data_IF_905481881084
#
_entry.id   IF_905481881084
#
_cell.length_a   1.000
_cell.length_b   1.000
_cell.length_c   1.000
_cell.angle_alpha   90.00
_cell.angle_beta   90.00
_cell.angle_gamma   90.00
#
_symmetry.space_group_name_H-M   'P 1'
#
loop_
_entity.id
_entity.type
_entity.pdbx_description
1 polymer ?
#
# COMPACT_ATOMS: atom_id res chain seq x y z
N UNK A 1 15.11 16.30 -35.30
CA UNK A 1 14.79 16.30 -34.18
C UNK A 1 13.19 15.78 -33.74
N UNK A 2 13.30 14.83 -33.51
CA UNK A 2 12.52 14.45 -32.88
C UNK A 2 11.75 14.79 -31.91
N UNK A 3 10.30 15.69 -31.12
CA UNK A 3 10.33 16.49 -30.24
C UNK A 3 9.64 14.56 -29.09
N UNK A 4 9.79 13.36 -29.63
CA UNK A 4 9.07 12.48 -28.49
C UNK A 4 10.71 11.67 -28.07
N UNK A 5 11.18 11.93 -27.26
CA UNK A 5 11.99 11.01 -26.72
C UNK A 5 12.03 9.28 -26.72
N UNK A 6 11.13 8.90 -27.48
CA UNK A 6 10.69 7.67 -27.92
C UNK A 6 11.67 6.88 -28.24
N UNK A 7 12.94 6.17 -27.42
CA UNK A 7 13.59 5.24 -28.04
C UNK A 7 12.49 3.50 -28.97
N UNK A 8 12.80 3.94 -29.89
CA UNK A 8 11.70 2.72 -30.68
C UNK A 8 12.39 1.16 -30.24
N UNK A 9 11.17 -0.02 -29.88
CA UNK A 9 11.02 -1.08 -29.48
C UNK A 9 11.68 -1.88 -30.43
N UNK A 10 12.29 -1.33 -31.20
CA UNK A 10 13.15 -2.15 -32.27
C UNK A 10 14.53 -2.70 -31.72
N UNK A 11 14.81 -1.82 -30.74
CA UNK A 11 16.70 -2.21 -30.63
C UNK A 11 16.88 -2.93 -29.40
N UNK A 12 16.13 -4.37 -29.49
CA UNK A 12 16.60 -5.19 -28.01
C UNK A 12 17.80 -5.69 -28.16
N UNK A 13 19.08 -5.02 -29.03
CA UNK A 13 20.30 -5.33 -28.59
C UNK A 13 21.15 -4.37 -28.22
N UNK A 14 20.49 -3.11 -27.87
CA UNK A 14 21.36 -1.94 -26.81
C UNK A 14 21.80 -2.43 -25.52
N UNK A 15 22.84 -2.53 -25.09
CA UNK A 15 22.83 -2.57 -24.12
C UNK A 15 21.94 -1.38 -23.03
N UNK A 16 20.98 -1.86 -21.79
CA UNK A 16 20.43 -0.71 -21.37
C UNK A 16 20.63 0.00 -20.56
N UNK A 17 20.38 1.30 -20.91
CA UNK A 17 20.67 2.04 -19.27
C UNK A 17 20.59 1.63 -18.31
N UNK A 18 21.83 1.43 -17.18
CA UNK A 18 21.84 0.84 -16.61
C UNK A 18 22.15 1.85 -14.97
N UNK A 19 21.80 1.57 -13.94
CA UNK A 19 22.09 2.60 -12.64
C UNK A 19 23.61 1.74 -12.93
N UNK A 20 24.34 3.36 -13.07
CA UNK A 20 25.71 3.54 -12.64
C UNK A 20 26.25 4.14 -11.67
N UNK A 21 25.72 4.09 -10.26
CA UNK A 21 25.78 4.76 -8.82
C UNK A 21 25.68 3.48 -7.92
N UNK A 22 26.51 3.80 -6.55
CA UNK A 22 26.04 3.04 -5.76
C UNK A 22 25.22 3.82 -4.44
N UNK A 23 24.44 3.23 -3.36
CA UNK A 23 24.07 4.12 -2.64
C UNK A 23 24.81 4.70 -1.90
N UNK A 24 24.79 5.90 -1.66
CA UNK A 24 25.37 6.61 -0.80
C UNK A 24 25.78 6.34 1.04
N UNK A 25 27.12 6.22 1.39
CA UNK A 25 27.22 5.78 2.27
C UNK A 25 26.35 6.76 3.72
N UNK A 26 25.98 7.88 3.03
CA UNK A 26 25.18 8.66 4.30
C UNK A 26 23.96 8.54 4.84
N UNK A 27 23.49 7.66 3.49
CA UNK A 27 21.96 7.56 4.11
C UNK A 27 21.65 6.10 4.49
N UNK A 28 22.52 5.40 4.69
CA UNK A 28 22.64 3.92 5.01
C UNK A 28 22.11 4.23 7.05
N UNK A 29 22.40 5.39 7.40
CA UNK A 29 21.54 5.03 9.04
C UNK A 29 20.34 6.26 8.83
N UNK A 30 19.75 6.17 8.16
CA UNK A 30 18.55 7.15 7.64
C UNK A 30 17.55 6.29 8.71
N UNK A 31 16.93 7.20 9.48
CA UNK A 31 15.71 6.37 10.42
C UNK A 31 14.66 5.85 9.66
N UNK A 32 14.15 4.39 9.88
CA UNK A 32 12.84 4.10 8.59
C UNK A 32 11.51 4.81 8.97
N UNK A 33 11.18 4.58 8.28
CA UNK A 33 9.41 5.66 8.29
C UNK A 33 9.73 7.01 8.60
N UNK A 34 10.10 7.29 8.26
CA UNK A 34 10.95 8.97 8.48
C UNK A 34 10.81 9.87 6.86
N UNK A 35 10.84 11.38 6.89
CA UNK A 35 10.49 12.34 6.18
C UNK A 35 11.81 12.96 6.27
N UNK A 36 12.59 13.67 5.37
CA UNK A 36 12.77 12.72 3.97
C UNK A 36 13.20 11.34 3.67
N UNK A 37 12.34 10.69 2.91
CA UNK A 37 12.73 8.76 2.79
C UNK A 37 13.43 8.82 1.65
N UNK A 38 14.28 8.59 1.69
CA UNK A 38 15.11 7.72 0.31
C UNK A 38 15.63 6.57 0.09
N UNK A 39 14.93 6.14 -1.14
CA UNK A 39 15.13 4.55 -1.22
C UNK A 39 15.90 4.51 -2.58
N UNK A 40 16.80 3.57 -3.06
CA UNK A 40 18.13 3.29 -3.73
C UNK A 40 17.87 2.41 -4.57
N UNK A 41 17.83 2.41 -6.59
CA UNK A 41 17.84 1.61 -7.18
C UNK A 41 19.01 0.45 -6.53
N UNK A 42 18.97 -0.48 -7.12
CA UNK A 42 20.42 -1.56 -7.23
C UNK A 42 21.19 -0.98 -8.22
N UNK A 43 22.64 -1.23 -7.97
CA UNK A 43 23.41 -0.72 -8.88
C UNK A 43 23.53 -2.00 -10.38
N UNK A 44 23.61 -1.25 -11.69
CA UNK A 44 23.74 -2.48 -12.58
C UNK A 44 22.18 -2.98 -12.64
N UNK A 45 21.36 -2.35 -12.47
CA UNK A 45 19.63 -2.46 -12.71
C UNK A 45 19.48 -1.83 -14.10
N UNK A 46 18.06 -1.85 -14.85
CA UNK A 46 17.82 -1.59 -15.60
C UNK A 46 17.44 -0.42 -15.42
N UNK A 47 17.72 0.87 -15.77
CA UNK A 47 16.98 2.28 -16.13
C UNK A 47 15.65 1.99 -16.78
N UNK A 48 14.01 2.03 -16.38
CA UNK A 48 13.20 1.99 -17.24
C UNK A 48 13.02 3.25 -18.32
N UNK A 49 12.92 3.40 -19.22
CA UNK A 49 12.60 4.83 -19.87
C UNK A 49 10.92 5.43 -18.96
N UNK A 50 10.84 6.87 -19.77
CA UNK A 50 9.94 7.55 -19.55
C UNK A 50 9.37 8.28 -20.62
N UNK A 51 8.25 8.30 -20.66
CA UNK A 51 7.54 9.36 -21.44
C UNK A 51 6.72 10.57 -21.14
N UNK A 52 6.67 12.13 -21.20
CA UNK A 52 5.66 13.02 -20.95
C UNK A 52 4.34 12.87 -21.81
N UNK A 53 3.71 13.32 -20.57
CA UNK A 53 2.22 12.95 -21.38
C UNK A 53 1.30 14.31 -20.14
N UNK A 54 0.05 13.80 -20.46
CA UNK A 54 -0.80 14.52 -19.80
C UNK A 54 -1.14 14.14 -18.66
N UNK A 55 -0.84 14.96 -17.70
CA UNK A 55 -0.87 15.21 -16.01
C UNK A 55 -2.10 15.36 -15.42
N UNK A 56 -2.42 14.61 -14.57
CA UNK A 56 -3.61 14.39 -13.49
C UNK A 56 -3.92 15.55 -13.00
N UNK A 57 -4.56 15.60 -11.96
CA UNK A 57 -4.74 17.01 -10.87
C UNK A 57 -3.36 17.07 -10.36
N UNK A 58 -2.58 17.54 -10.55
CA UNK A 58 -1.82 18.31 -9.24
C UNK A 58 -1.72 18.95 -7.78
N UNK A 59 -1.09 18.18 -7.15
CA UNK A 59 -1.36 18.49 -5.68
C UNK A 59 -0.61 20.33 -5.47
N UNK A 60 -1.58 20.66 -4.19
CA UNK A 60 -1.32 22.23 -4.29
C UNK A 60 -0.04 22.91 -4.27
N UNK A 61 1.33 22.30 -3.66
CA UNK A 61 2.57 22.85 -3.94
C UNK A 61 3.43 22.27 -5.06
N UNK A 62 2.89 21.15 -5.43
CA UNK A 62 3.78 20.47 -6.28
C UNK A 62 4.57 21.60 -7.66
N UNK A 63 3.62 22.66 -8.46
CA UNK A 63 4.29 23.30 -9.09
C UNK A 63 5.13 24.40 -8.93
N UNK A 64 4.92 24.86 -7.44
CA UNK A 64 5.10 25.43 -6.89
C UNK A 64 6.77 25.40 -6.82
N UNK A 65 7.25 24.21 -5.75
CA UNK A 65 8.19 23.14 -5.86
C UNK A 65 9.48 23.13 -7.53
N UNK A 66 8.21 22.13 -8.39
CA UNK A 66 8.91 22.28 -9.34
C UNK A 66 9.75 23.49 -9.96
N UNK A 67 8.94 24.81 -9.84
CA UNK A 67 9.47 25.85 -10.45
C UNK A 67 10.45 26.52 -9.76
N UNK A 68 10.46 26.16 -8.35
CA UNK A 68 11.76 26.21 -7.65
C UNK A 68 12.78 25.43 -7.47
N UNK A 69 12.90 24.47 -8.14
CA UNK A 69 13.77 22.96 -8.62
C UNK A 69 14.70 24.24 -9.33
N UNK A 70 13.75 23.98 -11.00
CA UNK A 70 14.30 24.64 -12.17
C UNK A 70 14.79 25.83 -11.77
N UNK A 71 14.32 26.81 -11.01
CA UNK A 71 15.46 28.31 -10.96
C UNK A 71 16.30 28.19 -10.02
N UNK A 72 16.96 26.97 -9.30
CA UNK A 72 18.07 26.61 -8.79
C UNK A 72 19.21 25.49 -9.32
N UNK A 73 18.40 24.19 -10.00
CA UNK A 73 19.12 23.30 -10.50
C UNK A 73 19.94 23.83 -11.95
N UNK A 74 20.56 23.88 -12.44
CA UNK A 74 21.63 23.66 -13.82
C UNK A 74 21.55 23.05 -15.11
N UNK A 75 20.86 23.98 -16.16
CA UNK A 75 19.95 23.34 -17.24
C UNK A 75 20.37 21.89 -17.40
N UNK A 76 22.18 21.85 -17.58
CA UNK A 76 21.88 20.14 -17.24
C UNK A 76 20.98 18.98 -16.72
N UNK A 77 19.99 19.24 -15.70
CA UNK A 77 19.18 18.48 -14.92
C UNK A 77 17.55 18.61 -15.70
N UNK A 78 17.01 18.01 -16.31
CA UNK A 78 15.82 17.50 -16.95
C UNK A 78 15.08 17.72 -15.31
N UNK A 79 13.57 18.48 -15.08
CA UNK A 79 13.14 18.85 -14.24
C UNK A 79 12.03 18.58 -14.85
N UNK A 80 10.87 17.77 -14.73
CA UNK A 80 9.58 17.16 -15.23
C UNK A 80 8.63 16.24 -14.49
N UNK A 81 7.21 17.84 -14.56
CA UNK A 81 6.30 17.23 -13.60
C UNK A 81 5.47 16.64 -14.03
N UNK A 82 5.33 16.29 -15.68
CA UNK A 82 4.82 15.47 -16.01
C UNK A 82 5.13 13.83 -17.01
N UNK A 83 6.15 13.75 -15.96
CA UNK A 83 7.01 12.57 -16.48
C UNK A 83 5.83 11.47 -16.00
N UNK A 84 5.60 10.39 -16.82
CA UNK A 84 5.28 9.05 -16.75
C UNK A 84 6.29 7.57 -17.17
N UNK A 85 6.82 7.03 -15.77
CA UNK A 85 7.79 5.90 -16.06
C UNK A 85 7.09 4.58 -16.48
N UNK A 86 7.42 4.32 -17.28
CA UNK A 86 6.87 2.98 -18.38
C UNK A 86 7.47 1.93 -17.73
N UNK A 87 7.05 0.69 -17.26
CA UNK A 87 6.93 -0.71 -16.38
C UNK A 87 6.77 -1.21 -17.00
N UNK A 88 5.66 -1.25 -18.67
CA UNK A 88 6.42 -1.97 -19.82
C UNK A 88 5.10 -2.24 -20.29
N UNK A 89 4.46 -2.69 -21.57
CA UNK A 89 3.32 -2.75 -22.22
C UNK A 89 2.02 -2.58 -21.74
N UNK A 90 2.35 -3.63 -20.57
CA UNK A 90 0.60 -3.99 -19.89
C UNK A 90 0.47 -3.45 -18.45
N UNK A 91 1.14 -2.29 -18.56
CA UNK A 91 1.70 -1.62 -16.93
C UNK A 91 0.76 -0.07 -17.33
N UNK A 92 0.03 -0.13 -16.28
CA UNK A 92 0.02 1.53 -16.07
C UNK A 92 1.02 2.45 -15.69
N UNK A 93 1.76 3.36 -16.53
CA UNK A 93 2.74 3.92 -16.31
C UNK A 93 2.57 4.71 -14.37
N UNK A 94 3.42 4.59 -13.74
CA UNK A 94 3.84 5.67 -12.53
C UNK A 94 3.90 7.16 -12.85
N UNK A 95 3.45 7.83 -12.79
CA UNK A 95 3.52 9.59 -12.53
C UNK A 95 4.28 10.46 -11.61
N UNK A 96 5.80 10.49 -11.35
CA UNK A 96 5.99 10.75 -10.30
C UNK A 96 5.17 13.15 -10.02
N UNK A 97 5.36 13.08 -8.70
CA UNK A 97 5.02 14.76 -8.97
C UNK A 97 6.39 15.47 -9.53
N UNK A 98 7.59 14.89 -9.49
CA UNK A 98 8.58 15.92 -10.23
C UNK A 98 9.59 14.82 -10.18
N UNK A 99 10.19 14.49 -11.79
CA UNK A 99 11.13 13.74 -12.05
C UNK A 99 12.26 14.81 -12.00
N UNK A 100 13.28 14.32 -11.82
CA UNK A 100 14.65 14.34 -11.93
C UNK A 100 15.50 13.83 -12.32
N UNK A 101 16.54 14.26 -13.77
CA UNK A 101 16.81 13.61 -15.13
C UNK A 101 18.19 13.98 -14.87
N UNK A 102 19.16 13.40 -14.32
CA UNK A 102 20.71 13.57 -14.59
C UNK A 102 20.95 13.38 -15.76
N UNK A 103 21.65 14.12 -16.87
CA UNK A 103 22.49 13.81 -18.11
C UNK A 103 23.97 13.21 -17.97
N UNK A 104 23.62 12.43 -17.19
CA UNK A 104 25.71 11.51 -16.58
C UNK A 104 25.74 10.49 -17.25
N UNK A 105 26.81 9.66 -17.37
CA UNK A 105 27.22 8.44 -17.27
C UNK A 105 26.51 7.10 -16.53
N UNK A 106 25.99 8.08 -15.44
CA UNK A 106 25.44 7.47 -14.15
C UNK A 106 23.77 6.21 -14.48
N UNK A 107 23.09 7.44 -15.20
CA UNK A 107 21.80 7.34 -15.80
C UNK A 107 20.75 7.50 -14.07
N UNK A 108 21.35 8.71 -14.00
CA UNK A 108 20.38 9.35 -12.17
C UNK A 108 18.81 9.70 -12.75
N UNK A 109 18.02 8.85 -12.35
CA UNK A 109 16.90 9.42 -12.32
C UNK A 109 15.96 9.34 -10.87
N UNK A 110 15.09 10.14 -10.47
CA UNK A 110 14.53 10.95 -9.56
C UNK A 110 13.31 11.06 -8.93
N UNK A 111 12.39 9.99 -8.81
CA UNK A 111 10.95 10.56 -8.92
C UNK A 111 11.01 11.25 -6.95
N UNK A 112 10.71 12.23 -7.03
CA UNK A 112 10.51 13.08 -6.10
C UNK A 112 8.75 12.98 -5.67
N UNK A 113 8.74 12.75 -4.91
CA UNK A 113 6.86 12.75 -4.53
C UNK A 113 6.65 13.95 -2.89
N UNK A 114 6.01 14.11 -2.92
CA UNK A 114 4.88 15.49 -2.13
C UNK A 114 4.16 14.84 -1.61
N UNK A 115 4.52 14.30 -0.07
CA UNK A 115 2.89 13.63 0.71
C UNK A 115 2.25 14.73 1.31
N UNK A 116 1.00 14.74 1.31
CA UNK A 116 0.07 15.52 2.17
C UNK A 116 -0.63 14.30 2.77
N UNK A 117 -1.06 14.17 4.14
CA UNK A 117 -1.64 13.58 5.16
C UNK A 117 -3.24 13.02 4.76
N UNK A 118 -3.82 13.71 4.18
CA UNK A 118 -4.90 13.56 3.52
C UNK A 118 -5.58 14.73 2.40
N UNK A 119 -6.46 14.29 1.60
CA UNK A 119 -6.86 15.01 0.71
C UNK A 119 -7.43 16.66 1.14
N UNK A 120 -7.00 17.27 0.47
CA UNK A 120 -7.79 18.68 1.11
C UNK A 120 -9.01 19.19 0.77
N UNK A 121 -9.74 18.18 -0.28
CA UNK A 121 -11.23 18.87 -0.39
C UNK A 121 -12.24 17.48 0.09
N UNK A 122 -11.62 15.84 -0.46
CA UNK A 122 -12.89 14.44 0.48
C UNK A 122 -12.38 14.39 2.12
N UNK A 123 -11.15 14.89 2.24
CA UNK A 123 -10.12 15.03 3.81
C UNK A 123 -10.21 13.38 4.10
N UNK A 124 -10.11 12.65 3.27
CA UNK A 124 -9.67 11.16 3.47
C UNK A 124 -8.16 11.00 3.41
N UNK A 125 -7.99 9.82 4.19
CA UNK A 125 -6.38 9.73 4.63
C UNK A 125 -5.31 9.63 3.16
N UNK A 126 -3.85 10.16 3.46
CA UNK A 126 -3.36 10.14 1.95
C UNK A 126 -2.03 9.43 2.68
N UNK A 127 -1.40 8.74 1.92
CA UNK A 127 0.30 8.75 2.38
C UNK A 127 0.64 8.20 3.68
N UNK A 128 -0.27 7.62 4.54
CA UNK A 128 -0.18 7.23 5.99
C UNK A 128 0.35 5.57 5.45
N UNK A 129 1.20 5.11 6.67
CA UNK A 129 1.68 3.44 6.75
C UNK A 129 0.44 2.79 6.41
N UNK A 130 1.12 2.18 5.69
CA UNK A 130 0.68 0.76 4.95
C UNK A 130 -0.93 1.13 3.75
N UNK A 131 -0.75 2.81 3.39
CA UNK A 131 -1.56 2.46 2.31
C UNK A 131 -1.18 2.01 0.74
N UNK A 132 0.19 1.69 1.14
CA UNK A 132 0.74 0.83 -0.19
C UNK A 132 1.61 1.90 -1.22
N UNK A 133 2.32 3.22 -0.83
CA UNK A 133 3.05 3.80 -0.74
C UNK A 133 4.47 3.31 -0.97
N UNK A 134 5.05 1.93 0.17
CA UNK A 134 6.10 1.47 0.11
C UNK A 134 5.97 0.69 -1.61
N UNK A 135 5.04 -0.02 -1.72
CA UNK A 135 4.78 -1.48 -2.59
C UNK A 135 5.18 -0.08 -3.97
N UNK A 136 4.76 1.17 -4.37
CA UNK A 136 5.07 1.91 -5.54
C UNK A 136 6.37 2.19 -4.95
N UNK A 137 6.84 2.56 -4.71
CA UNK A 137 8.10 2.63 -4.16
C UNK A 137 8.85 1.82 -4.71
N UNK A 138 8.66 0.36 -4.16
CA UNK A 138 9.77 -0.85 -4.44
C UNK A 138 9.31 -0.99 -5.69
N UNK A 139 8.77 -0.85 -6.48
CA UNK A 139 8.24 -0.69 -8.23
C UNK A 139 9.04 0.22 -9.00
N UNK A 140 9.33 1.44 -8.44
CA UNK A 140 9.93 2.55 -8.94
C UNK A 140 11.76 2.04 -8.49
N UNK A 141 11.85 1.98 -7.59
CA UNK A 141 13.39 1.35 -7.28
C UNK A 141 13.83 0.14 -8.32
N UNK A 142 12.71 -0.80 -8.54
CA UNK A 142 13.16 -2.01 -9.64
C UNK A 142 13.29 -1.69 -10.75
N UNK A 143 12.43 -0.51 -10.90
CA UNK A 143 12.59 0.16 -12.54
C UNK A 143 14.07 1.30 -12.65
N UNK A 144 14.91 1.00 -11.55
CA UNK A 144 15.98 2.23 -11.49
C UNK A 144 15.63 3.53 -11.44
N UNK A 145 14.72 4.05 -10.58
CA UNK A 145 14.90 5.21 -10.29
C UNK A 145 15.53 5.04 -9.10
N UNK A 146 15.92 6.60 -8.30
CA UNK A 146 15.45 6.89 -7.53
C UNK A 146 13.95 7.36 -6.76
N UNK A 147 13.92 7.01 -5.48
CA UNK A 147 12.28 7.35 -4.81
C UNK A 147 13.00 8.77 -3.82
N UNK A 148 11.77 9.54 -3.82
CA UNK A 148 12.57 10.77 -2.85
C UNK A 148 11.33 11.30 -2.36
N UNK A 149 11.18 11.26 -1.04
CA UNK A 149 9.63 11.56 -0.68
C UNK A 149 9.40 12.45 0.68
N UNK A 150 8.75 14.03 0.16
CA UNK A 150 9.10 15.11 1.61
C UNK A 150 7.55 15.30 1.47
N UNK A 151 7.25 15.32 2.92
CA UNK A 151 5.61 16.32 3.30
C UNK A 151 5.67 17.55 2.45
N UNK A 152 4.28 17.43 2.08
CA UNK A 152 3.91 19.00 1.85
C UNK A 152 4.03 20.11 2.51
N UNK A 153 4.19 19.68 3.81
CA UNK A 153 4.82 21.00 4.81
C UNK A 153 6.20 21.34 4.69
N UNK A 154 7.31 20.40 4.46
CA UNK A 154 8.56 20.40 4.39
C UNK A 154 8.69 21.54 3.42
N UNK A 155 7.92 21.00 2.38
CA UNK A 155 8.15 21.70 0.90
C UNK A 155 7.40 22.92 0.69
N UNK A 156 6.03 23.35 1.45
CA UNK A 156 5.86 24.78 1.13
C UNK A 156 6.89 25.56 2.49
N UNK A 157 7.11 25.30 3.78
CA UNK A 157 7.95 26.19 4.72
C UNK A 157 8.94 25.94 4.81
N UNK A 158 9.85 24.68 3.95
CA UNK A 158 11.50 24.78 4.13
C UNK A 158 11.82 24.15 2.89
N UNK A 159 11.30 25.17 1.57
CA UNK A 159 11.90 24.31 0.54
C UNK A 159 13.09 24.64 -0.01
N UNK A 160 14.19 25.23 0.73
CA UNK A 160 15.40 25.89 0.67
C UNK A 160 16.21 24.51 0.83
N UNK A 161 15.41 24.21 2.08
CA UNK A 161 16.15 22.99 2.44
C UNK A 161 15.85 21.88 2.32
N UNK A 162 14.78 21.20 1.78
CA UNK A 162 14.11 20.15 0.90
C UNK A 162 15.67 20.32 -0.17
N UNK A 163 15.59 21.67 -1.16
CA UNK A 163 16.26 21.49 -2.79
C UNK A 163 17.86 21.43 -1.85
N UNK A 164 18.39 21.54 -0.37
CA UNK A 164 19.73 21.43 -0.38
C UNK A 164 19.54 19.76 0.33
N UNK A 165 18.73 19.04 0.16
CA UNK A 165 18.70 17.79 0.70
C UNK A 165 18.65 17.19 -1.06
N UNK A 166 18.26 17.73 -2.10
CA UNK A 166 18.19 17.23 -2.97
C UNK A 166 19.76 17.41 -4.11
N UNK A 167 20.48 18.45 -3.65
CA UNK A 167 21.44 18.56 -3.75
C UNK A 167 22.66 17.47 -3.25
N UNK A 168 22.28 17.27 -2.13
CA UNK A 168 23.22 16.41 -1.39
C UNK A 168 23.04 14.80 -2.15
N UNK A 169 21.90 14.80 -2.42
CA UNK A 169 21.60 13.30 -2.92
C UNK A 169 22.69 13.68 -4.35
N UNK A 170 22.50 14.62 -5.11
CA UNK A 170 23.08 14.57 -6.52
C UNK A 170 24.33 14.20 -6.41
N UNK A 171 25.17 15.48 -5.41
CA UNK A 171 26.58 15.19 -5.26
C UNK A 171 27.21 14.17 -4.47
N UNK A 172 26.16 13.15 -3.60
CA UNK A 172 27.00 11.93 -3.18
C UNK A 172 26.70 10.90 -4.22
N UNK A 173 25.81 11.10 -5.52
CA UNK A 173 25.96 9.99 -6.63
C UNK A 173 26.84 10.58 -7.24
N UNK A 174 27.39 11.87 -7.56
CA UNK A 174 28.59 12.48 -8.92
C UNK A 174 28.98 13.03 -8.33
N UNK A 175 30.01 13.03 -7.89
CA UNK A 175 30.95 14.59 -7.03
C UNK A 175 31.34 15.71 -8.32
N UNK A 176 31.71 15.10 -9.63
CA UNK A 176 31.18 16.20 -10.40
C UNK A 176 30.30 17.21 -10.85
N UNK A 177 28.95 17.02 -9.73
CA UNK A 177 28.40 17.96 -9.95
C UNK A 177 29.03 18.97 -8.93
N UNK A 178 29.27 19.90 -9.83
CA UNK A 178 29.39 21.47 -8.82
C UNK A 178 28.19 22.08 -9.20
N UNK A 179 27.43 21.99 -8.18
CA UNK A 179 26.47 23.46 -8.10
C UNK A 179 26.88 24.76 -7.37
N UNK A 180 26.41 25.60 -8.26
CA UNK A 180 26.91 27.02 -7.88
C UNK A 180 27.34 27.40 -6.64
N UNK A 181 28.11 27.33 -6.05
CA UNK A 181 28.58 27.27 -4.12
C UNK A 181 27.37 28.27 -3.22
N UNK A 182 26.52 29.20 -3.78
CA UNK A 182 25.61 30.11 -2.91
C UNK A 182 24.32 29.93 -2.72
N UNK A 183 24.16 28.74 -2.77
CA UNK A 183 22.94 27.87 -2.97
C UNK A 183 23.07 26.59 -2.02
N UNK A 184 24.30 25.72 -1.68
CA UNK A 184 24.29 24.68 -1.02
C UNK A 184 25.17 24.47 0.05
N UNK A 185 25.06 24.66 1.15
CA UNK A 185 25.58 24.61 2.42
C UNK A 185 24.99 22.82 3.21
N UNK A 186 26.23 22.23 3.41
CA UNK A 186 26.01 21.06 4.22
C UNK A 186 25.98 21.16 5.07
N UNK A 187 25.47 22.10 5.99
CA UNK A 187 26.00 21.88 7.33
C UNK A 187 24.16 22.41 7.48
N UNK A 188 23.67 22.81 6.75
CA UNK A 188 21.84 22.66 6.84
C UNK A 188 21.41 21.31 6.11
N UNK A 189 20.57 21.12 7.53
CA UNK A 189 19.70 20.08 7.43
C UNK A 189 18.40 20.38 7.33
N UNK A 190 17.51 19.37 6.76
CA UNK A 190 16.51 18.99 6.81
C UNK A 190 15.61 19.00 7.96
N UNK A 191 14.30 19.23 8.40
CA UNK A 191 14.40 18.80 9.86
C UNK A 191 13.69 16.99 9.88
N UNK A 192 13.57 16.00 10.36
CA UNK A 192 13.11 14.82 10.49
C UNK A 192 11.92 14.71 10.43
N UNK A 193 10.86 14.34 10.08
CA UNK A 193 9.53 13.92 10.47
C UNK A 193 8.79 12.63 10.28
N UNK A 194 8.53 12.22 11.33
CA UNK A 194 7.74 10.68 11.01
C UNK A 194 6.63 10.49 10.00
N UNK A 195 6.74 9.29 9.84
CA UNK A 195 5.34 8.94 8.70
C UNK A 195 4.38 8.71 9.51
N UNK A 196 2.99 9.10 9.05
CA UNK A 196 2.34 9.34 9.96
C UNK A 196 0.98 7.99 9.76
N UNK A 197 0.62 7.75 10.64
CA UNK A 197 -0.35 6.82 10.87
C UNK A 197 -2.14 7.16 10.51
N UNK A 198 -3.17 6.06 9.56
CA UNK A 198 -4.21 6.55 8.97
C UNK A 198 -4.84 7.50 10.25
N UNK A 199 -5.25 7.00 11.41
CA UNK A 199 -5.41 8.03 12.80
C UNK A 199 -4.75 9.13 12.99
N UNK A 200 -3.38 9.35 12.28
CA UNK A 200 -2.83 10.50 12.49
C UNK A 200 -3.42 11.42 11.38
N UNK A 201 -3.51 10.81 10.04
CA UNK A 201 -3.83 11.54 9.52
C UNK A 201 -5.23 12.07 9.44
N UNK A 202 -6.17 11.33 9.87
CA UNK A 202 -7.80 11.89 10.34
C UNK A 202 -7.54 12.77 11.63
N UNK A 203 -6.61 12.59 12.35
CA UNK A 203 -6.93 13.52 13.51
C UNK A 203 -6.05 15.06 12.67
N UNK A 204 -5.13 15.39 11.55
CA UNK A 204 -4.69 16.21 10.98
C UNK A 204 -5.78 17.01 10.41
N UNK A 205 -6.56 15.96 9.46
CA UNK A 205 -7.92 16.35 9.03
C UNK A 205 -8.31 16.94 9.53
N UNK A 206 -9.28 16.42 10.88
CA UNK A 206 -9.72 16.67 11.87
C UNK A 206 -9.79 18.22 12.60
N UNK A 207 -8.47 18.72 12.32
CA UNK A 207 -7.54 19.91 13.13
C UNK A 207 -7.46 20.75 12.18
N UNK A 208 -8.00 20.43 10.75
CA UNK A 208 -7.58 21.29 9.60
C UNK A 208 -5.63 22.00 9.57
N UNK A 209 -5.14 20.68 9.36
CA UNK A 209 -3.51 20.76 9.84
C UNK A 209 -2.68 21.67 8.66
N UNK A 210 -3.40 21.07 7.05
CA UNK A 210 -2.81 21.29 5.82
C UNK A 210 -3.90 22.98 6.09
N UNK A 211 -4.83 23.02 6.34
CA UNK A 211 -5.17 24.66 5.89
C UNK A 211 -4.36 25.30 6.86
N UNK A 212 -3.71 24.91 8.04
CA UNK A 212 -3.53 26.11 8.64
C UNK A 212 -1.86 26.04 8.72
N UNK A 213 -0.89 25.40 8.25
CA UNK A 213 0.14 25.71 7.52
C UNK A 213 0.42 26.43 6.19
N UNK A 214 -0.93 26.13 5.10
CA UNK A 214 -0.66 26.40 3.73
C UNK A 214 -1.57 28.04 3.77
N UNK A 215 -2.30 27.95 4.49
CA UNK A 215 -3.30 29.81 4.63
C UNK A 215 -3.78 29.62 3.85
N UNK A 216 -4.43 28.11 3.41
CA UNK A 216 -5.37 27.88 2.53
C UNK A 216 -6.21 27.39 2.58
N UNK A 217 -7.76 27.74 2.19
CA UNK A 217 -9.40 26.92 2.69
C UNK A 217 -8.98 26.08 1.10
N UNK A 218 -8.96 25.17 1.47
CA UNK A 218 -10.01 23.84 0.25
C UNK A 218 -11.56 24.19 -0.28
N UNK A 219 -12.29 24.49 0.56
CA UNK A 219 -13.53 24.94 0.58
C UNK A 219 -14.39 24.09 1.39
N UNK A 220 -13.61 23.59 2.65
CA UNK A 220 -14.61 23.09 3.46
C UNK A 220 -14.67 24.07 4.37
N UNK A 221 -16.05 24.37 4.93
CA UNK A 221 -16.46 25.18 6.11
C UNK A 221 -16.75 24.47 7.35
N UNK A 222 -16.48 23.65 7.70
CA UNK A 222 -16.42 22.34 8.69
C UNK A 222 -15.46 22.94 10.00
N UNK A 223 -16.31 23.03 10.91
CA UNK A 223 -15.36 24.22 11.96
C UNK A 223 -14.21 23.01 12.60
N UNK A 224 -13.23 23.41 12.38
CA UNK A 224 -11.77 23.05 13.03
C UNK A 224 -11.97 22.08 14.16
N UNK A 225 -12.19 20.63 14.69
CA UNK A 225 -11.65 20.25 16.22
C UNK A 225 -10.60 20.60 16.71
N UNK A 226 -11.06 20.74 17.92
CA UNK A 226 -9.58 20.61 18.91
C UNK A 226 -9.22 19.64 18.86
N UNK A 227 -7.56 19.51 18.41
CA UNK A 227 -6.83 18.05 18.90
C UNK A 227 -7.59 16.95 20.22
N UNK A 228 -7.98 18.08 21.32
CA UNK A 228 -8.56 17.30 22.76
C UNK A 228 -9.93 17.06 22.58
N UNK A 229 -10.83 17.52 21.65
CA UNK A 229 -12.55 17.16 20.94
C UNK A 229 -12.19 16.24 19.99
N UNK A 230 -11.17 15.84 19.30
CA UNK A 230 -11.16 14.81 18.70
C UNK A 230 -10.82 13.48 18.56
N UNK A 231 -9.59 13.56 20.07
CA UNK A 231 -9.19 12.66 21.08
C UNK A 231 -10.71 12.36 21.60
N UNK A 232 -11.17 12.65 22.38
CA UNK A 232 -12.73 12.91 23.14
C UNK A 232 -13.95 11.99 22.14
N UNK A 233 -13.97 12.39 21.07
CA UNK A 233 -14.92 11.48 20.03
C UNK A 233 -14.33 10.42 19.93
N UNK A 234 -12.75 10.41 19.33
CA UNK A 234 -12.43 8.80 19.30
C UNK A 234 -12.33 7.81 20.57
N UNK A 235 -12.34 8.54 21.90
CA UNK A 235 -12.85 7.40 22.17
C UNK A 235 -13.77 7.21 23.02
N UNK A 236 -14.97 8.13 22.71
CA UNK A 236 -16.06 7.69 22.66
C UNK A 236 -16.66 6.43 21.66
N UNK A 237 -15.98 6.98 20.24
CA UNK A 237 -16.56 5.76 19.74
C UNK A 237 -16.06 4.58 19.86
N UNK A 238 -14.74 4.23 20.66
CA UNK A 238 -14.16 2.97 20.77
C UNK A 238 -14.65 2.16 22.00
N UNK A 239 -15.79 3.51 23.21
CA UNK A 239 -16.37 3.03 23.96
C UNK A 239 -17.95 1.95 23.31
N UNK A 240 -18.44 2.85 22.40
CA UNK A 240 -19.31 2.50 21.75
C UNK A 240 -19.01 0.80 20.96
N UNK A 241 -17.88 1.22 20.05
CA UNK A 241 -17.49 -0.01 19.14
C UNK A 241 -17.00 -1.24 20.45
N UNK A 242 -16.88 -1.00 22.07
CA UNK A 242 -16.23 -2.10 23.01
C UNK A 242 -18.22 -2.75 23.28
N UNK A 243 -19.03 -1.76 23.10
CA UNK A 243 -20.35 -2.11 23.41
C UNK A 243 -20.87 -3.17 22.60
N UNK A 244 -20.59 -2.42 21.43
CA UNK A 244 -20.95 -3.48 20.22
C UNK A 244 -19.98 -4.88 19.90
N UNK A 245 -18.91 -4.93 20.50
CA UNK A 245 -18.37 -6.11 20.54
C UNK A 245 -18.44 -6.92 21.73
N UNK A 246 -19.63 -6.37 22.55
CA UNK A 246 -19.74 -7.28 23.71
C UNK A 246 -21.06 -8.47 23.32
N UNK A 247 -21.43 -8.41 22.07
CA UNK A 247 -22.08 -9.15 21.55
C UNK A 247 -21.54 -10.93 21.29
N UNK A 248 -19.98 -10.83 20.90
CA UNK A 248 -19.72 -11.95 20.30
C UNK A 248 -18.63 -13.01 21.11
N UNK A 249 -18.69 -12.54 22.18
CA UNK A 249 -18.45 -13.27 23.55
C UNK A 249 -18.97 -14.61 23.96
N UNK A 250 -20.12 -14.89 22.88
CA UNK A 250 -20.93 -16.29 22.75
C UNK A 250 -20.34 -16.87 22.35
N UNK A 251 -19.67 -16.86 21.44
CA UNK A 251 -18.99 -17.64 20.53
C UNK A 251 -17.66 -18.07 21.43
N UNK A 252 -16.76 -16.97 22.12
CA UNK A 252 -15.53 -17.56 22.33
C UNK A 252 -15.60 -18.22 23.12
N UNK A 253 -16.75 -18.44 24.09
CA UNK A 253 -16.57 -19.56 25.29
C UNK A 253 -16.81 -20.97 24.63
N UNK A 254 -16.96 -21.52 23.83
CA UNK A 254 -16.86 -22.47 22.87
C UNK A 254 -15.87 -23.02 22.14
N UNK A 255 -14.91 -21.90 22.05
CA UNK A 255 -13.53 -22.33 21.68
C UNK A 255 -12.49 -22.42 23.11
N UNK A 256 -12.76 -22.52 23.95
CA UNK A 256 -11.97 -22.78 25.26
C UNK A 256 -12.45 -24.28 25.98
N UNK A 257 -12.99 -25.14 25.47
CA UNK A 257 -13.08 -26.45 25.62
C UNK A 257 -12.36 -27.96 24.83
N UNK A 258 -11.41 -26.91 23.89
CA UNK A 258 -10.40 -27.56 23.23
C UNK A 258 -9.44 -28.33 24.16
N UNK A 259 -9.02 -29.67 24.27
CA UNK A 259 -8.16 -30.09 24.91
C UNK A 259 -7.28 -29.52 24.56
N UNK A 260 -5.78 -28.48 24.67
CA UNK A 260 -5.00 -28.11 24.39
C UNK A 260 -3.91 -29.06 24.67
N UNK A 261 -4.20 -30.12 25.96
CA UNK A 261 -3.36 -30.64 26.85
C UNK A 261 -2.79 -32.01 25.42
N UNK A 262 -2.86 -31.91 24.38
CA UNK A 262 -2.46 -32.91 23.29
C UNK A 262 -1.62 -32.21 22.26
N UNK A 263 -1.61 -30.85 22.11
CA UNK A 263 -0.99 -29.92 21.51
C UNK A 263 -0.07 -28.75 22.48
N UNK A 264 1.44 -29.40 22.14
CA UNK A 264 2.56 -29.08 22.99
C UNK A 264 2.64 -27.61 23.15
N UNK A 265 2.04 -27.09 22.15
CA UNK A 265 2.45 -25.50 21.79
C UNK A 265 0.97 -24.30 22.48
N UNK A 266 1.45 -23.18 23.29
CA UNK A 266 0.59 -22.56 23.64
C UNK A 266 0.22 -21.67 22.56
N UNK A 267 -1.20 -21.00 22.07
CA UNK A 267 -1.11 -20.45 20.86
C UNK A 267 -0.45 -18.91 21.77
N UNK A 268 0.04 -17.73 20.56
CA UNK A 268 0.46 -16.77 20.76
C UNK A 268 -0.42 -16.14 21.44
N UNK A 269 -0.48 -15.55 22.76
CA UNK A 269 -1.47 -14.20 23.40
C UNK A 269 -1.04 -13.15 23.03
N UNK A 270 -0.16 -12.79 21.53
CA UNK A 270 0.10 -11.32 21.73
C UNK A 270 -0.61 -11.07 20.77
N UNK A 271 -1.46 -12.22 19.53
CA UNK A 271 -2.02 -12.22 18.30
C UNK A 271 -3.26 -12.17 18.16
N UNK A 272 -4.51 -11.00 18.09
CA UNK A 272 -5.73 -11.27 18.22
C UNK A 272 -6.12 -10.85 16.54
N UNK A 273 -7.31 -12.39 16.34
CA UNK A 273 -7.67 -12.23 14.87
C UNK A 273 -9.22 -11.64 14.66
N UNK A 274 -9.62 -10.47 14.06
CA UNK A 274 -10.93 -10.05 14.19
C UNK A 274 -11.25 -10.37 12.94
N UNK A 275 -12.56 -11.59 13.03
CA UNK A 275 -12.69 -12.44 11.86
C UNK A 275 -13.66 -11.09 10.99
N UNK A 276 -14.49 -10.49 11.60
CA UNK A 276 -15.47 -9.91 10.82
C UNK A 276 -14.39 -8.63 10.06
N UNK A 277 -14.05 -8.00 10.29
CA UNK A 277 -12.97 -6.94 9.29
C UNK A 277 -12.18 -7.60 9.21
N UNK A 278 -11.37 -8.77 8.85
CA UNK A 278 -10.53 -9.53 9.00
C UNK A 278 -9.43 -8.55 9.24
N UNK A 279 -8.79 -8.41 10.44
CA UNK A 279 -8.06 -8.03 10.89
C UNK A 279 -7.20 -8.70 11.76
N UNK A 280 -5.80 -8.52 11.94
CA UNK A 280 -5.33 -9.16 12.77
C UNK A 280 -3.88 -8.11 13.18
N UNK A 281 -4.06 -7.90 15.03
CA UNK A 281 -3.49 -7.29 15.96
C UNK A 281 -2.56 -7.86 16.57
N UNK A 282 -1.33 -7.25 16.51
CA UNK A 282 -0.36 -7.73 17.53
C UNK A 282 0.30 -6.91 18.64
N UNK A 283 0.03 -7.38 19.89
CA UNK A 283 0.38 -6.89 21.16
C UNK A 283 -0.92 -5.48 21.22
N UNK A 284 -1.75 -5.83 20.67
CA UNK A 284 -3.14 -4.99 20.67
C UNK A 284 -2.40 -3.27 19.81
N UNK A 285 -1.80 -3.19 19.37
CA UNK A 285 -1.48 -1.87 19.05
C UNK A 285 -0.79 -1.98 17.35
N UNK A 286 -0.37 -2.95 17.07
CA UNK A 286 0.23 -3.27 15.70
C UNK A 286 -1.48 -4.33 15.29
N UNK A 287 -1.62 -3.18 13.83
CA UNK A 287 -2.58 -3.88 12.35
C UNK A 287 -1.36 -4.33 11.82
N UNK A 288 -1.22 -6.10 11.58
CA UNK A 288 -0.64 -6.65 10.76
C UNK A 288 -1.75 -7.20 9.23
N UNK A 289 -1.28 -6.87 8.13
CA UNK A 289 -2.23 -7.26 7.13
C UNK A 289 -2.04 -8.82 6.69
N UNK A 290 -3.31 -9.21 6.13
CA UNK A 290 -3.08 -10.43 5.99
C UNK A 290 -2.29 -11.05 4.77
N UNK A 291 -2.00 -11.59 4.38
CA UNK A 291 -0.94 -12.46 3.67
C UNK A 291 -1.49 -12.45 2.22
N UNK A 292 -2.77 -13.00 1.74
CA UNK A 292 -3.58 -12.28 1.04
C UNK A 292 -3.78 -10.90 0.41
N UNK A 293 -3.93 -9.81 1.89
CA UNK A 293 -3.61 -8.57 1.19
C UNK A 293 -2.80 -8.19 0.43
N UNK A 294 -1.64 -8.78 0.91
CA UNK A 294 0.04 -8.29 0.82
C UNK A 294 -0.22 -9.10 -0.97
N UNK A 295 -0.17 -10.06 -1.34
CA UNK A 295 -0.57 -10.96 -2.22
C UNK A 295 -1.31 -9.93 -3.44
N UNK A 296 -2.74 -9.34 -2.76
CA UNK A 296 -3.24 -8.44 -3.85
C UNK A 296 -2.31 -7.31 -4.38
N UNK A 297 -1.53 -6.55 -3.78
CA UNK A 297 -0.96 -5.75 -3.88
C UNK A 297 -0.47 -5.98 -5.18
N UNK A 298 0.39 -6.95 -5.59
CA UNK A 298 0.72 -7.36 -6.52
C UNK A 298 -0.22 -7.76 -7.92
N UNK A 299 -1.27 -7.38 -7.61
CA UNK A 299 -2.17 -8.05 -8.92
C UNK A 299 -3.20 -6.89 -9.52
N UNK A 300 -3.42 -6.65 -10.59
CA UNK A 300 -4.64 -5.42 -10.82
C UNK A 300 -5.61 -5.83 -10.10
N UNK A 301 -6.37 -4.61 -9.85
CA UNK A 301 -7.29 -4.63 -9.09
C UNK A 301 -8.50 -4.66 -10.12
N UNK A 302 -9.68 -6.11 -10.00
CA UNK A 302 -10.05 -6.51 -11.30
C UNK A 302 -11.86 -5.01 -11.11
N UNK A 303 -11.60 -4.83 -12.64
CA UNK A 303 -12.50 -4.22 -12.92
C UNK A 303 -13.63 -4.49 -13.00
N UNK A 304 -14.58 -4.64 -12.00
CA UNK A 304 -15.91 -5.67 -11.82
C UNK A 304 -17.27 -4.74 -12.83
N UNK A 305 -16.89 -3.57 -12.44
CA UNK A 305 -17.73 -2.96 -13.30
C UNK A 305 -17.97 -2.67 -14.74
N UNK A 306 -16.75 -2.37 -15.60
CA UNK A 306 -16.37 -2.91 -17.04
C UNK A 306 -16.75 -4.03 -17.08
N UNK A 307 -16.35 -4.91 -16.67
CA UNK A 307 -16.15 -6.16 -17.19
C UNK A 307 -18.10 -7.14 -16.48
N UNK A 308 -18.60 -6.63 -15.63
CA UNK A 308 -19.97 -7.10 -15.43
C UNK A 308 -20.94 -6.44 -16.18
N UNK A 309 -21.11 -5.39 -16.76
CA UNK A 309 -21.75 -4.50 -17.64
C UNK A 309 -21.25 -5.30 -19.46
N UNK A 310 -20.24 -5.77 -19.84
CA UNK A 310 -20.14 -6.55 -20.94
C UNK A 310 -20.95 -7.87 -20.81
N UNK A 311 -20.27 -8.60 -19.86
CA UNK A 311 -20.78 -9.90 -19.21
C UNK A 311 -22.33 -10.00 -19.00
N UNK A 312 -23.10 -9.23 -18.78
CA UNK A 312 -24.56 -8.82 -18.44
C UNK A 312 -25.26 -9.15 -19.68
N UNK A 313 -24.35 -7.86 -20.40
CA UNK A 313 -24.86 -7.59 -21.95
C UNK A 313 -25.07 -9.05 -22.87
N UNK A 314 -24.29 -10.13 -22.87
CA UNK A 314 -23.52 -10.94 -23.16
C UNK A 314 -24.61 -12.42 -23.06
N UNK A 315 -24.86 -12.43 -21.64
CA UNK A 315 -26.22 -12.73 -20.83
C UNK A 315 -27.54 -12.80 -20.92
N UNK A 316 -27.97 -11.29 -21.67
CA UNK A 316 -29.05 -10.96 -21.64
C UNK A 316 -29.88 -10.86 -20.55
N UNK A 317 -28.80 -10.50 -19.24
CA UNK A 317 -29.54 -10.43 -17.90
C UNK A 317 -29.00 -8.91 -17.07
N UNK A 318 -29.29 -8.20 -16.10
CA UNK A 318 -28.75 -6.71 -16.02
C UNK A 318 -27.58 -6.86 -15.37
N UNK A 319 -27.07 -5.68 -15.11
CA UNK A 319 -25.11 -5.68 -14.51
C UNK A 319 -25.43 -5.95 -13.26
N UNK A 320 -26.16 -5.26 -12.79
CA UNK A 320 -26.92 -5.79 -10.91
C UNK A 320 -26.59 -7.26 -10.84
N UNK A 321 -27.55 -7.72 -11.53
CA UNK A 321 -27.88 -9.75 -11.73
C UNK A 321 -26.51 -10.36 -11.94
N UNK A 322 -25.66 -9.59 -12.61
CA UNK A 322 -24.26 -10.53 -13.01
C UNK A 322 -22.84 -10.20 -11.82
N UNK A 323 -23.22 -8.66 -11.23
CA UNK A 323 -22.47 -8.83 -9.66
C UNK A 323 -22.94 -9.26 -8.79
N UNK A 324 -24.18 -9.66 -8.19
CA UNK A 324 -24.98 -10.24 -7.51
C UNK A 324 -24.36 -11.96 -7.73
N UNK A 325 -24.03 -12.43 -8.86
CA UNK A 325 -24.34 -13.34 -9.51
C UNK A 325 -22.42 -13.79 -8.60
N UNK A 326 -22.07 -12.82 -8.96
CA UNK A 326 -20.16 -13.08 -8.62
C UNK A 326 -19.98 -12.77 -7.20
N UNK A 327 -20.77 -11.94 -6.38
CA UNK A 327 -20.96 -11.64 -5.13
C UNK A 327 -21.19 -13.08 -4.14
N UNK A 328 -22.35 -13.60 -5.26
CA UNK A 328 -22.78 -14.81 -4.85
C UNK A 328 -22.24 -16.16 -4.68
N UNK A 329 -21.24 -16.27 -5.99
CA UNK A 329 -20.23 -17.34 -5.56
C UNK A 329 -18.92 -17.26 -5.11
N UNK A 330 -18.39 -15.37 -4.71
CA UNK A 330 -17.33 -15.42 -4.06
C UNK A 330 -18.21 -15.56 -2.68
N UNK A 331 -18.87 -15.53 -2.11
CA UNK A 331 -19.55 -15.71 -0.52
C UNK A 331 -19.61 -16.87 -0.15
N UNK A 332 -20.01 -17.80 -1.29
CA UNK A 332 -19.94 -19.67 -1.41
C UNK A 332 -18.47 -20.17 -1.24
N UNK A 333 -17.66 -19.35 -2.22
CA UNK A 333 -16.62 -20.29 -2.07
C UNK A 333 -15.84 -19.59 -0.89
N UNK A 334 -16.01 -18.54 -0.32
CA UNK A 334 -15.18 -18.08 1.42
C UNK A 334 -15.94 -19.00 1.96
N UNK A 335 -17.22 -19.10 2.25
CA UNK A 335 -18.35 -19.70 3.65
C UNK A 335 -18.00 -21.02 3.60
N UNK A 336 -18.02 -22.04 2.16
CA UNK A 336 -17.57 -23.15 2.18
C UNK A 336 -16.14 -23.43 2.25
N UNK A 337 -15.18 -23.07 1.95
CA UNK A 337 -13.84 -23.13 2.74
C UNK A 337 -13.64 -22.85 3.75
N UNK A 338 -14.15 -22.12 4.37
CA UNK A 338 -14.08 -22.29 6.09
C UNK A 338 -14.75 -22.92 6.66
N UNK A 339 -15.60 -23.46 6.00
CA UNK A 339 -16.36 -25.03 6.74
C UNK A 339 -15.49 -25.98 6.41
N UNK A 340 -14.92 -26.33 5.22
CA UNK A 340 -14.52 -27.21 5.40
C UNK A 340 -12.80 -27.16 6.27
N UNK A 341 -12.27 -25.96 6.30
CA UNK A 341 -11.51 -26.23 7.06
C UNK A 341 -11.51 -26.15 8.35
N UNK A 342 -12.43 -25.97 9.18
CA UNK A 342 -13.78 -26.02 10.38
C UNK A 342 -13.30 -28.17 10.16
N UNK A 343 -13.96 -28.49 9.34
CA UNK A 343 -13.71 -29.92 9.11
C UNK A 343 -12.55 -30.77 9.28
N UNK A 344 -11.69 -30.56 8.51
CA UNK A 344 -9.89 -30.61 8.39
C UNK A 344 -9.98 -30.43 9.59
N UNK A 345 -9.94 -29.13 10.81
CA UNK A 345 -9.75 -28.98 11.93
C UNK A 345 -10.38 -29.90 13.11
N UNK A 346 -11.53 -30.58 12.75
CA UNK A 346 -12.21 -31.62 12.96
C UNK A 346 -11.19 -33.05 13.29
N UNK A 347 -11.00 -33.02 12.20
CA UNK A 347 -10.41 -34.59 11.53
C UNK A 347 -8.95 -34.64 12.71
N UNK A 348 -8.21 -33.81 12.90
CA UNK A 348 -6.86 -33.81 13.72
C UNK A 348 -7.29 -33.62 14.99
N UNK A 349 -8.21 -32.91 15.27
CA UNK A 349 -8.57 -32.79 16.99
C UNK A 349 -9.54 -34.78 17.65
N UNK A 350 -10.01 -35.41 16.23
CA UNK A 350 -10.75 -37.10 16.15
C UNK A 350 -12.12 -36.50 16.50
N UNK A 351 -12.14 -35.55 16.27
CA UNK A 351 -14.24 -35.22 16.29
C UNK A 351 -14.76 -35.78 14.52
N UNK A 352 -15.83 -35.88 14.39
CA UNK A 352 -16.69 -36.24 13.54
C UNK A 352 -16.85 -35.55 12.59
N UNK A 353 -16.29 -35.04 11.36
CA UNK A 353 -16.87 -34.13 10.39
C UNK A 353 -18.16 -34.28 9.97
N UNK A 354 -18.63 -32.99 9.45
CA UNK A 354 -19.65 -32.87 8.64
C UNK A 354 -19.74 -33.02 7.66
N UNK A 355 -20.29 -33.32 6.69
CA UNK A 355 -19.84 -32.65 5.06
C UNK A 355 -21.17 -32.03 3.96
N UNK A 356 -21.84 -31.38 4.81
CA UNK A 356 -23.67 -30.98 4.60
C UNK A 356 -23.11 -29.12 4.97
N UNK A 357 -22.95 -28.53 4.11
CA UNK A 357 -22.88 -27.09 4.53
C UNK A 357 -24.19 -26.00 3.93
N UNK A 358 -24.78 -26.17 4.95
CA UNK A 358 -26.45 -24.96 4.09
C UNK A 358 -25.45 -23.46 3.95
N UNK A 359 -25.75 -23.35 2.43
CA UNK A 359 -25.23 -21.65 1.97
C UNK A 359 -26.37 -21.22 1.63
N UNK A 360 -26.97 -19.91 1.72
CA UNK A 360 -27.68 -18.84 2.14
C UNK A 360 -27.51 -17.62 1.17
N UNK A 361 -27.67 -17.01 0.68
CA UNK A 361 -27.42 -15.77 -0.10
C UNK A 361 -28.69 -14.96 -0.90
N UNK A 362 -29.09 -13.57 -0.12
CA UNK A 362 -30.07 -12.68 -0.34
C UNK A 362 -29.92 -12.13 -0.64
N UNK A 363 -29.35 -11.61 -1.96
CA UNK A 363 -29.26 -10.35 -3.07
C UNK A 363 -30.79 -10.06 -3.63
N UNK A 364 -30.54 -8.65 -4.38
CA UNK A 364 -31.91 -7.92 -4.51
C UNK A 364 -32.37 -8.85 -6.20
N UNK A 365 -31.61 -9.26 -6.66
CA UNK A 365 -31.93 -9.93 -8.10
C UNK A 365 -31.57 -11.91 -8.03
N UNK A 366 -30.50 -11.55 -7.39
CA UNK A 366 -30.03 -13.33 -6.82
C UNK A 366 -30.28 -13.91 -5.72
N UNK A 367 -31.16 -15.00 -5.28
CA UNK A 367 -31.11 -15.49 -4.02
C UNK A 367 -30.95 -16.55 -4.37
N UNK A 368 -29.90 -17.52 -3.25
CA UNK A 368 -29.80 -18.96 -3.24
C UNK A 368 -29.63 -19.59 -1.98
N UNK A 369 -30.59 -20.52 -1.99
CA UNK A 369 -30.98 -21.37 -0.48
C UNK A 369 -30.26 -22.72 -1.19
N UNK A 370 -28.80 -23.29 -0.57
CA UNK A 370 -28.90 -24.70 -0.98
C UNK A 370 -27.96 -25.33 -0.27
N UNK A 371 -27.50 -26.89 0.23
CA UNK A 371 -27.08 -27.56 0.29
C UNK A 371 -25.84 -27.69 -0.13
N UNK A 372 -24.44 -27.18 0.50
CA UNK A 372 -22.82 -27.58 -0.71
C UNK A 372 -22.08 -29.47 0.46
N UNK A 373 -22.29 -30.13 -0.62
CA UNK A 373 -21.50 -31.23 -0.01
C UNK A 373 -20.21 -31.35 -0.36
N UNK A 374 -19.32 -31.01 0.56
CA UNK A 374 -18.07 -31.02 0.79
C UNK A 374 -17.11 -32.27 0.86
N UNK A 375 -17.46 -33.59 0.76
CA UNK A 375 -16.75 -34.65 0.69
C UNK A 375 -15.83 -35.30 0.09
N UNK A 376 -16.04 -34.59 -1.32
CA UNK A 376 -15.39 -34.79 -2.23
C UNK A 376 -13.95 -33.57 -1.98
N UNK A 377 -13.82 -32.97 -1.50
CA UNK A 377 -12.52 -31.88 -1.35
C UNK A 377 -12.18 -32.30 -0.08
N UNK A 378 -12.55 -33.05 0.68
CA UNK A 378 -12.32 -33.39 2.26
C UNK A 378 -11.61 -34.81 1.89
N UNK A 379 -11.99 -35.75 0.76
CA UNK A 379 -11.60 -36.69 0.25
C UNK A 379 -10.24 -36.61 -0.18
N UNK A 380 -9.96 -35.30 -0.88
CA UNK A 380 -8.88 -34.89 -1.56
C UNK A 380 -7.57 -34.66 -0.87
N UNK A 381 -8.73 -34.14 0.31
CA UNK A 381 -7.61 -33.65 1.75
C UNK A 381 -7.00 -35.08 2.33
N UNK A 382 -7.91 -35.87 2.73
CA UNK A 382 -7.21 -37.34 3.04
C UNK A 382 -6.57 -37.88 2.05
N UNK A 383 -6.49 -38.08 1.14
CA UNK A 383 -5.59 -38.35 0.05
C UNK A 383 -4.40 -37.80 0.53
N UNK A 384 -4.16 -36.45 0.67
CA UNK A 384 -2.84 -35.73 0.36
C UNK A 384 -2.38 -36.15 1.53
N UNK A 385 -3.00 -36.22 3.04
CA UNK A 385 -2.33 -36.49 4.28
C UNK A 385 -1.75 -38.02 3.96
N UNK A 386 -2.16 -38.91 3.35
CA UNK A 386 -1.50 -40.35 3.11
C UNK A 386 -0.55 -40.55 2.23
N UNK A 387 -1.10 -39.58 1.15
CA UNK A 387 0.83 -39.35 0.35
C UNK A 387 1.75 -38.85 0.58
N UNK A 388 1.73 -37.44 1.45
CA UNK A 388 2.60 -36.40 1.61
C UNK A 388 3.20 -36.53 2.95
N UNK A 389 2.72 -38.14 4.15
CA UNK A 389 3.09 -38.45 5.19
C UNK A 389 2.83 -37.38 6.50
N UNK A 390 2.08 -36.25 6.51
CA UNK A 390 2.34 -34.97 6.99
C UNK A 390 1.80 -35.59 8.74
N UNK A 391 2.24 -35.07 9.24
CA UNK A 391 2.51 -35.21 10.91
C UNK A 391 1.57 -34.13 11.11
N UNK A 392 0.58 -33.13 11.49
CA UNK A 392 -0.01 -32.11 11.64
C UNK A 392 0.78 -31.53 13.03
N UNK A 393 1.80 -30.23 13.14
CA UNK A 393 2.29 -30.05 14.00
C UNK A 393 1.45 -29.07 15.37
N UNK A 394 0.49 -28.53 14.41
CA UNK A 394 -0.92 -27.45 14.44
C UNK A 394 -1.41 -27.44 13.89
N UNK A 395 -3.07 -26.92 13.99
CA UNK A 395 -4.08 -26.74 12.84
C UNK A 395 -4.53 -25.54 13.49
N UNK A 396 -4.59 -24.12 12.72
CA UNK A 396 -5.61 -22.81 12.62
C UNK A 396 -4.22 -22.39 13.53
N UNK A 397 -3.24 -22.35 12.98
CA UNK A 397 -1.92 -21.56 13.70
C UNK A 397 -2.18 -20.11 12.60
N UNK A 398 -2.21 -19.32 13.42
CA UNK A 398 -1.80 -17.88 13.04
C UNK A 398 -0.34 -17.45 13.12
N UNK A 399 0.34 -17.72 11.82
CA UNK A 399 1.79 -17.31 11.90
C UNK A 399 2.14 -15.65 11.07
N UNK A 400 2.81 -15.31 11.68
CA UNK A 400 2.76 -13.85 11.70
C UNK A 400 4.31 -13.22 11.53
N UNK A 401 4.49 -12.07 11.22
CA UNK A 401 5.88 -11.74 11.11
C UNK A 401 5.79 -9.94 11.85
N UNK A 402 6.29 -9.74 13.12
CA UNK A 402 5.73 -8.42 13.78
C UNK A 402 6.50 -7.16 12.95
N UNK A 403 7.41 -7.30 12.78
CA UNK A 403 8.61 -6.66 12.00
C UNK A 403 8.21 -6.35 10.71
N UNK A 404 8.03 -7.09 9.48
CA UNK A 404 7.45 -6.95 8.58
C UNK A 404 5.62 -6.35 7.91
N UNK A 405 5.02 -6.81 9.32
CA UNK A 405 3.62 -6.61 9.37
C UNK A 405 2.70 -7.35 8.59
N UNK A 406 2.95 -8.30 8.49
CA UNK A 406 2.47 -9.46 8.04
C UNK A 406 1.81 -10.98 9.25
#
# INVERSE_FOLDING_TARGET
SNPYGIISTQDNTQKGHRVGYDKAPIYNDMPLNTYPAIRFPEKGCIVFPYRTGKQFRRGYTEQLFEDFIKSHLPNSFGIIGNAKILLGDECRPYEPDIAIIASSNKNIRIDIEIDEPYNGVTREPTHFIGCGDEFRDLNIVNAGWIVMRFTEEQIFCEKEKCLNEIYRLLWSLDSNYVFEILDFDRNIHLGIKPFWTELDAKMMAATNFRENYLQHNFGNEEVALSKQEYLKQTEEEKVIAKQIKCIPQLRAQNQNNIDNTKLSFVQDKDIEFFAKEHIYVYKKFIQLKAVSDVISMFFRKFDSISWSRKKALGNGISQRCQLEQWDCKGAESREVGTYLHEQIHKHFIRETPDFAYHFQYNGEEVHVDKIVDISTEYTYFKKFLNEENIIPFRTEWQIFDPVLRI
#
